data_IF_990957731419
#
_entry.id   IF_990957731419
#
_cell.length_a   1.000
_cell.length_b   1.000
_cell.length_c   1.000
_cell.angle_alpha   90.00
_cell.angle_beta   90.00
_cell.angle_gamma   90.00
#
_symmetry.space_group_name_H-M   'P 1'
#
loop_
_entity.id
_entity.type
_entity.pdbx_description
1 polymer ?
#
# COMPACT_ATOMS: atom_id res chain seq x y z
N UNK A 1 -1.04 7.17 15.24
CA UNK A 1 -1.41 6.04 14.55
C UNK A 1 -1.35 6.92 13.10
N UNK A 2 -0.31 7.04 11.98
CA UNK A 2 -0.52 6.90 10.61
C UNK A 2 -1.13 6.70 9.87
N UNK A 3 -2.44 7.42 8.90
CA UNK A 3 -2.60 6.62 7.67
C UNK A 3 -1.53 6.12 6.57
N UNK A 4 -1.38 5.63 5.94
CA UNK A 4 -0.18 5.19 5.19
C UNK A 4 -1.06 4.13 4.11
N UNK A 5 -1.22 5.36 2.73
CA UNK A 5 -1.67 4.77 1.60
C UNK A 5 -0.99 5.03 0.24
N UNK A 6 -0.95 4.41 -0.73
CA UNK A 6 -0.43 4.36 -1.68
C UNK A 6 -1.69 4.98 -2.76
N UNK A 7 -1.79 5.62 -3.75
CA UNK A 7 -2.07 5.81 -4.40
C UNK A 7 -1.84 5.45 -5.87
N UNK A 8 -2.59 4.80 -6.48
CA UNK A 8 -2.43 3.98 -7.72
C UNK A 8 -2.37 5.35 -9.21
N UNK A 9 -0.49 5.37 -9.92
CA UNK A 9 -0.58 6.17 -11.04
C UNK A 9 -1.19 6.36 -11.93
N UNK A 10 -1.95 5.14 -12.57
CA UNK A 10 -2.91 4.78 -13.92
C UNK A 10 -4.10 5.49 -13.19
N UNK A 11 -5.15 5.04 -12.41
CA UNK A 11 -6.67 5.39 -12.00
C UNK A 11 -6.73 5.59 -10.92
N UNK A 12 -5.93 6.50 -9.83
CA UNK A 12 -5.88 7.14 -8.58
C UNK A 12 -6.12 6.13 -7.48
N UNK A 13 -6.93 4.99 -7.57
CA UNK A 13 -7.22 3.91 -7.01
C UNK A 13 -6.07 4.21 -5.63
N UNK A 14 -6.74 4.15 -4.25
CA UNK A 14 -6.01 4.76 -2.83
C UNK A 14 -5.98 3.12 -2.70
N UNK A 15 -5.04 2.70 -2.11
CA UNK A 15 -4.68 1.42 -1.09
C UNK A 15 -4.15 1.37 0.17
N UNK A 16 -4.15 0.74 0.95
CA UNK A 16 -3.54 0.49 1.72
C UNK A 16 -2.43 0.12 2.63
N UNK A 17 -1.58 0.80 3.13
CA UNK A 17 -0.14 -0.30 3.42
C UNK A 17 -0.06 -1.45 3.77
N UNK A 18 -1.34 -1.68 4.97
CA UNK A 18 -1.28 -2.76 5.33
C UNK A 18 -2.10 -3.99 4.05
N UNK A 19 -2.91 -3.55 2.99
CA UNK A 19 -2.86 -4.80 1.94
C UNK A 19 -1.77 -5.04 1.13
N UNK A 20 -1.11 -3.73 0.56
CA UNK A 20 0.15 -3.53 0.14
C UNK A 20 1.04 -4.69 0.85
N UNK A 21 1.14 -5.11 1.99
CA UNK A 21 2.49 -5.63 2.51
C UNK A 21 1.82 -6.75 3.09
N UNK A 22 0.66 -7.38 3.03
CA UNK A 22 -0.18 -8.42 3.25
C UNK A 22 -0.29 -9.34 1.78
N UNK A 23 0.17 -8.67 0.62
CA UNK A 23 -0.01 -9.25 -0.56
C UNK A 23 1.63 -9.16 -0.99
N UNK A 24 2.08 -7.89 -0.56
CA UNK A 24 3.46 -7.73 -1.25
C UNK A 24 3.22 -7.31 -2.35
N UNK A 25 2.91 -8.07 -3.79
CA UNK A 25 2.87 -7.85 -4.73
C UNK A 25 1.08 -7.53 -5.03
N UNK A 26 0.41 -6.91 -6.11
CA UNK A 26 -0.93 -6.87 -5.77
C UNK A 26 -1.64 -6.34 -7.55
N UNK A 27 -1.90 -7.04 -8.43
CA UNK A 27 -3.17 -5.86 -9.26
C UNK A 27 -3.69 -5.26 -8.49
N UNK A 28 -3.48 -3.98 -9.07
CA UNK A 28 -4.63 -2.78 -8.72
C UNK A 28 -6.26 -3.13 -8.45
N UNK A 29 -6.63 -2.86 -7.26
CA UNK A 29 -8.00 -3.09 -7.53
C UNK A 29 -9.16 -2.21 -8.27
N UNK A 30 -8.43 -1.20 -8.53
CA UNK A 30 -9.35 -0.37 -9.68
C UNK A 30 -10.38 -0.80 -11.17
N UNK A 31 -11.30 -0.46 -10.96
CA UNK A 31 -11.93 -1.28 -12.28
C UNK A 31 -11.27 -1.30 -13.78
N UNK A 32 -10.57 -2.05 -14.73
CA UNK A 32 -10.30 -1.94 -15.70
C UNK A 32 -8.65 -1.94 -15.62
N UNK A 33 -8.41 -1.26 -14.59
CA UNK A 33 -6.81 -1.18 -14.09
C UNK A 33 -5.84 -2.39 -13.97
N UNK A 34 -4.80 -2.73 -14.90
CA UNK A 34 -3.53 -3.63 -14.52
C UNK A 34 -2.38 -3.43 -14.09
N UNK A 35 -2.21 -2.18 -13.35
CA UNK A 35 -1.15 -1.73 -12.74
C UNK A 35 -1.13 -2.59 -11.43
N UNK A 36 0.54 -3.27 -11.47
CA UNK A 36 0.89 -3.19 -10.09
C UNK A 36 1.36 -3.40 -9.92
N UNK A 37 0.64 -2.85 -8.14
CA UNK A 37 1.18 -1.97 -6.85
C UNK A 37 2.04 -3.18 -5.77
N UNK A 38 3.06 -2.31 -5.11
CA UNK A 38 3.74 -3.27 -4.30
C UNK A 38 4.39 -2.54 -3.04
N UNK A 39 4.24 -3.19 -2.49
CA UNK A 39 4.54 -2.37 -0.79
C UNK A 39 6.01 -1.43 -1.12
N UNK A 40 6.74 -1.89 -1.86
CA UNK A 40 8.19 -1.11 -2.26
C UNK A 40 7.94 0.05 -2.79
N UNK A 41 6.89 0.68 -3.57
CA UNK A 41 6.38 1.55 -4.22
C UNK A 41 5.77 2.85 -3.39
N UNK A 42 5.74 2.45 -1.95
CA UNK A 42 5.89 3.53 -0.89
C UNK A 42 7.09 4.35 -0.69
N UNK A 43 6.82 5.30 -0.09
CA UNK A 43 8.41 6.00 0.07
C UNK A 43 9.14 5.42 1.29
N UNK A 44 10.71 4.83 1.36
CA UNK A 44 11.32 4.55 2.43
C UNK A 44 11.13 4.84 3.76
N UNK A 45 10.33 6.04 4.16
CA UNK A 45 9.78 6.89 5.38
C UNK A 45 8.17 6.21 5.65
N UNK A 46 7.43 5.86 4.46
CA UNK A 46 6.00 5.30 5.42
C UNK A 46 6.61 3.83 5.23
N UNK A 47 7.23 2.94 4.53
CA UNK A 47 7.77 1.71 4.64
C UNK A 47 8.60 1.12 5.80
N UNK A 48 9.63 2.67 6.52
CA UNK A 48 10.10 1.88 7.81
C UNK A 48 9.37 2.00 8.71
N UNK A 49 8.13 3.65 9.13
CA UNK A 49 7.21 3.90 9.85
C UNK A 49 6.19 2.60 9.81
N UNK A 50 5.94 2.28 8.77
CA UNK A 50 4.62 1.16 8.61
C UNK A 50 5.45 -0.27 9.20
N UNK A 51 6.43 -0.59 9.29
CA UNK A 51 7.50 -1.93 9.76
C UNK A 51 7.39 -1.30 11.25
N UNK A 52 7.91 -0.35 11.27
CA UNK A 52 8.00 -0.41 12.94
C UNK A 52 6.52 -0.32 14.11
N UNK A 53 5.30 0.10 13.35
CA UNK A 53 4.19 0.10 14.00
C UNK A 53 3.60 -1.16 13.34
N UNK A 54 3.80 -1.66 12.35
CA UNK A 54 2.99 -2.70 12.30
C UNK A 54 2.19 -3.84 13.35
N UNK A 55 2.27 -3.70 13.96
CA UNK A 55 1.21 -4.21 15.19
C UNK A 55 -0.21 -3.26 15.50
N UNK A 56 -0.34 -2.29 15.26
CA UNK A 56 -0.90 -0.85 14.99
C UNK A 56 -1.94 -1.10 14.00
N UNK A 57 -1.36 -1.71 12.53
CA UNK A 57 -2.26 -1.73 11.50
C UNK A 57 -2.90 -2.84 11.49
N UNK A 58 -3.15 -4.18 12.08
CA UNK A 58 -3.80 -5.59 12.36
C UNK A 58 -5.16 -5.42 12.50
N UNK A 59 -6.26 -5.44 11.46
CA UNK A 59 -6.98 -5.28 11.90
C UNK A 59 -7.78 -6.85 12.24
#
# INVERSE_FOLDING_TARGET
>A
MRVITLECPDCGTVVAANELEDNRIMKCPGSDCETVLRFDDLSEDDQSFYLENKEQYRL
#
